data_IF_812401313297
#
_entry.id   IF_812401313297
#
_cell.length_a   1.000
_cell.length_b   1.000
_cell.length_c   1.000
_cell.angle_alpha   90.00
_cell.angle_beta   90.00
_cell.angle_gamma   90.00
#
_symmetry.space_group_name_H-M   'P 1'
#
loop_
_entity.id
_entity.type
_entity.pdbx_description
1 polymer ?
2 water ?
#
# COMPACT_ATOMS: atom_id res chain seq x y z
N UNK A 1 -11.55 8.59 -12.52
CA UNK A 1 -12.91 7.95 -12.92
C UNK A 1 -12.77 6.40 -13.22
N UNK A 2 -11.91 5.99 -14.19
CA UNK A 2 -11.63 4.55 -14.35
C UNK A 2 -10.43 4.16 -13.46
N UNK A 3 -10.69 3.37 -12.45
CA UNK A 3 -9.69 2.99 -11.49
C UNK A 3 -9.45 1.50 -11.65
N UNK A 4 -8.18 1.10 -11.94
CA UNK A 4 -7.85 -0.32 -12.08
C UNK A 4 -6.99 -0.85 -10.93
N UNK A 5 -7.45 -1.92 -10.24
CA UNK A 5 -6.73 -2.53 -9.11
C UNK A 5 -5.91 -3.72 -9.52
N UNK A 6 -4.72 -3.84 -8.95
CA UNK A 6 -3.94 -5.05 -9.11
C UNK A 6 -3.88 -5.75 -7.77
N UNK A 7 -4.33 -7.00 -7.70
CA UNK A 7 -4.47 -7.66 -6.41
C UNK A 7 -3.67 -8.96 -6.41
N UNK A 8 -3.02 -9.27 -5.30
CA UNK A 8 -1.97 -10.27 -5.30
C UNK A 8 -2.30 -11.40 -4.34
N UNK A 9 -3.34 -11.22 -3.55
CA UNK A 9 -3.94 -12.30 -2.75
C UNK A 9 -5.27 -11.90 -2.09
N UNK A 10 -6.07 -12.94 -1.73
CA UNK A 10 -7.47 -12.79 -1.16
C UNK A 10 -7.40 -11.99 0.13
N UNK A 11 -6.30 -12.17 0.88
CA UNK A 11 -6.06 -11.37 2.11
C UNK A 11 -5.34 -10.00 1.92
N UNK A 12 -5.02 -9.64 0.70
CA UNK A 12 -4.52 -8.34 0.43
C UNK A 12 -5.58 -7.53 -0.30
N UNK A 13 -6.69 -7.28 0.38
CA UNK A 13 -7.89 -6.72 -0.26
C UNK A 13 -7.78 -5.22 -0.48
N UNK A 14 -8.46 -4.70 -1.49
CA UNK A 14 -8.45 -3.27 -1.65
C UNK A 14 -9.06 -2.48 -0.43
N UNK A 15 -9.78 -3.19 0.45
CA UNK A 15 -10.67 -2.53 1.47
C UNK A 15 -11.20 -1.10 1.18
N UNK A 16 -10.82 -0.16 2.02
CA UNK A 16 -11.36 1.18 1.87
C UNK A 16 -11.02 1.86 0.57
N UNK A 17 -9.95 1.42 -0.16
CA UNK A 17 -9.66 2.01 -1.50
C UNK A 17 -10.83 1.69 -2.43
N UNK A 18 -11.33 0.44 -2.34
CA UNK A 18 -12.44 0.01 -3.17
C UNK A 18 -13.68 0.73 -2.73
N UNK A 19 -13.94 0.79 -1.41
CA UNK A 19 -15.13 1.49 -0.87
C UNK A 19 -15.19 2.95 -1.31
N UNK A 20 -14.08 3.64 -1.16
CA UNK A 20 -13.93 4.98 -1.69
C UNK A 20 -14.29 5.03 -3.11
N UNK A 21 -13.65 4.17 -3.91
CA UNK A 21 -13.94 4.17 -5.34
C UNK A 21 -15.44 3.95 -5.62
N UNK A 22 -16.09 3.09 -4.81
CA UNK A 22 -17.52 2.83 -5.02
C UNK A 22 -18.32 4.03 -4.67
N UNK A 23 -18.07 4.62 -3.48
CA UNK A 23 -18.88 5.83 -2.96
C UNK A 23 -18.74 7.02 -3.87
N UNK A 24 -17.53 7.27 -4.34
CA UNK A 24 -17.31 8.43 -5.23
C UNK A 24 -17.78 8.18 -6.66
N UNK A 25 -18.35 7.01 -6.90
CA UNK A 25 -18.95 6.71 -8.18
C UNK A 25 -17.97 6.44 -9.30
N UNK A 26 -16.84 5.86 -8.98
CA UNK A 26 -15.86 5.55 -10.01
C UNK A 26 -16.06 4.18 -10.64
N UNK A 27 -15.34 3.93 -11.71
CA UNK A 27 -15.56 2.76 -12.53
C UNK A 27 -14.47 1.80 -12.32
N UNK A 28 -14.70 0.81 -11.45
CA UNK A 28 -13.62 -0.08 -10.95
C UNK A 28 -13.36 -1.33 -11.86
N UNK A 29 -12.10 -1.63 -12.15
CA UNK A 29 -11.76 -2.97 -12.71
C UNK A 29 -10.66 -3.56 -11.89
N UNK A 30 -10.42 -4.86 -12.01
CA UNK A 30 -9.39 -5.47 -11.19
C UNK A 30 -8.61 -6.53 -11.93
N UNK A 31 -7.43 -6.90 -11.42
CA UNK A 31 -6.72 -8.01 -11.96
C UNK A 31 -6.37 -8.82 -10.81
N UNK A 32 -6.86 -10.01 -10.73
CA UNK A 32 -6.50 -10.79 -9.59
C UNK A 32 -5.35 -11.76 -9.96
N UNK A 33 -4.09 -11.31 -9.82
CA UNK A 33 -2.99 -12.11 -10.36
C UNK A 33 -2.90 -13.50 -9.76
N UNK A 34 -3.29 -13.64 -8.51
CA UNK A 34 -3.31 -14.94 -7.84
C UNK A 34 -4.29 -15.91 -8.49
N UNK A 35 -5.20 -15.41 -9.35
CA UNK A 35 -6.16 -16.29 -10.06
C UNK A 35 -5.67 -16.52 -11.47
N UNK A 36 -4.36 -16.33 -11.66
CA UNK A 36 -3.70 -16.32 -12.98
C UNK A 36 -4.37 -15.45 -13.94
N UNK A 37 -4.94 -14.33 -13.48
CA UNK A 37 -5.47 -13.32 -14.40
C UNK A 37 -4.39 -12.51 -15.03
N UNK A 38 -4.57 -12.15 -16.30
CA UNK A 38 -3.48 -11.43 -17.08
C UNK A 38 -3.50 -9.92 -16.82
N UNK A 39 -2.32 -9.37 -16.51
CA UNK A 39 -2.16 -7.90 -16.32
C UNK A 39 -2.65 -7.15 -17.57
N UNK A 40 -3.22 -5.95 -17.40
CA UNK A 40 -3.56 -5.16 -18.56
C UNK A 40 -2.35 -4.98 -19.45
N UNK A 41 -2.53 -5.05 -20.77
CA UNK A 41 -1.42 -4.69 -21.66
C UNK A 41 -1.32 -3.17 -21.99
N UNK A 42 -2.48 -2.45 -21.91
CA UNK A 42 -2.60 -0.97 -22.25
C UNK A 42 -2.87 -0.13 -21.04
N UNK A 43 -2.14 0.96 -20.91
CA UNK A 43 -2.49 1.91 -19.97
C UNK A 43 -3.76 2.68 -20.34
N UNK A 44 -4.38 2.30 -21.45
CA UNK A 44 -5.48 3.16 -22.04
C UNK A 44 -6.83 2.89 -21.45
N UNK A 45 -6.93 1.76 -20.76
CA UNK A 45 -8.20 1.37 -20.15
C UNK A 45 -8.44 1.92 -18.75
N UNK A 46 -7.51 2.72 -18.23
CA UNK A 46 -7.70 3.27 -16.93
C UNK A 46 -7.08 4.70 -16.75
N UNK A 47 -7.51 5.36 -15.68
CA UNK A 47 -7.09 6.71 -15.34
C UNK A 47 -6.22 6.64 -14.09
N UNK A 48 -6.48 5.66 -13.23
CA UNK A 48 -5.72 5.53 -12.03
C UNK A 48 -5.47 4.05 -11.74
N UNK A 49 -4.31 3.73 -11.17
CA UNK A 49 -3.86 2.36 -10.99
C UNK A 49 -3.52 2.23 -9.51
N UNK A 50 -4.12 1.30 -8.82
CA UNK A 50 -3.88 1.13 -7.43
C UNK A 50 -3.41 -0.26 -7.31
N UNK A 51 -2.19 -0.47 -6.77
CA UNK A 51 -1.64 -1.82 -6.63
C UNK A 51 -1.59 -2.12 -5.15
N UNK A 52 -2.26 -3.19 -4.71
CA UNK A 52 -2.32 -3.54 -3.31
C UNK A 52 -1.18 -4.47 -2.86
N UNK A 53 -1.20 -4.89 -1.58
CA UNK A 53 -0.10 -5.58 -0.98
C UNK A 53 -0.03 -7.00 -1.47
N UNK A 54 0.81 -7.80 -0.82
CA UNK A 54 0.94 -9.15 -1.17
C UNK A 54 1.98 -9.89 -0.36
N UNK A 55 1.78 -11.18 -0.19
CA UNK A 55 2.80 -11.96 0.48
C UNK A 55 4.19 -12.03 -0.32
N UNK A 56 4.20 -11.69 -1.62
CA UNK A 56 5.46 -11.76 -2.41
C UNK A 56 6.34 -10.58 -2.06
N UNK A 57 7.58 -10.66 -2.50
CA UNK A 57 8.49 -9.51 -2.51
C UNK A 57 8.62 -9.07 -3.97
N UNK A 58 9.22 -7.85 -4.23
CA UNK A 58 9.41 -7.48 -5.66
C UNK A 58 10.39 -8.40 -6.33
N UNK A 59 11.00 -9.29 -5.61
CA UNK A 59 11.96 -10.19 -6.26
C UNK A 59 11.59 -11.63 -6.21
N UNK A 60 10.49 -11.96 -5.51
CA UNK A 60 9.89 -13.31 -5.59
C UNK A 60 9.87 -13.90 -6.99
N UNK A 61 10.07 -15.18 -7.03
CA UNK A 61 10.32 -15.85 -8.24
C UNK A 61 9.04 -16.63 -8.67
N UNK A 62 8.88 -16.92 -9.97
CA UNK A 62 7.73 -17.79 -10.44
C UNK A 62 7.82 -19.24 -9.97
N UNK A 63 8.92 -19.63 -9.38
CA UNK A 63 8.97 -20.93 -8.87
C UNK A 63 8.26 -20.95 -7.56
N UNK A 64 8.33 -19.85 -6.83
CA UNK A 64 7.51 -19.70 -5.60
C UNK A 64 6.01 -19.37 -5.89
N UNK A 65 5.73 -18.52 -6.89
CA UNK A 65 4.39 -18.03 -7.11
C UNK A 65 4.11 -18.04 -8.54
N UNK A 66 3.60 -19.17 -9.09
CA UNK A 66 3.75 -19.39 -10.51
C UNK A 66 3.00 -18.33 -11.39
N UNK A 67 2.12 -17.51 -10.73
CA UNK A 67 1.21 -16.53 -11.45
C UNK A 67 1.76 -15.12 -11.36
N UNK A 68 2.78 -14.96 -10.57
CA UNK A 68 3.29 -13.65 -10.21
C UNK A 68 4.42 -13.29 -11.09
N UNK A 69 4.37 -12.11 -11.70
CA UNK A 69 5.45 -11.66 -12.60
C UNK A 69 5.83 -10.21 -12.23
N UNK A 70 6.78 -10.07 -11.29
CA UNK A 70 7.14 -8.77 -10.73
C UNK A 70 7.62 -7.86 -11.83
N UNK A 71 8.37 -8.44 -12.78
CA UNK A 71 8.86 -7.68 -13.92
C UNK A 71 7.72 -7.00 -14.69
N UNK A 72 6.65 -7.75 -14.95
CA UNK A 72 5.53 -7.22 -15.70
C UNK A 72 4.81 -6.16 -14.92
N UNK A 73 4.68 -6.35 -13.58
CA UNK A 73 4.07 -5.31 -12.77
C UNK A 73 4.89 -4.03 -12.72
N UNK A 74 6.23 -4.18 -12.60
CA UNK A 74 7.15 -3.03 -12.71
C UNK A 74 7.00 -2.29 -14.07
N UNK A 75 7.00 -3.01 -15.16
CA UNK A 75 6.82 -2.34 -16.43
C UNK A 75 5.49 -1.67 -16.52
N UNK A 76 4.46 -2.30 -15.98
CA UNK A 76 3.11 -1.70 -16.07
C UNK A 76 3.10 -0.35 -15.30
N UNK A 77 3.74 -0.33 -14.09
CA UNK A 77 3.91 0.96 -13.36
C UNK A 77 4.66 2.03 -14.23
N UNK A 78 5.76 1.64 -14.83
CA UNK A 78 6.51 2.57 -15.60
C UNK A 78 5.72 3.12 -16.77
N UNK A 79 4.99 2.22 -17.51
CA UNK A 79 4.09 2.70 -18.61
C UNK A 79 3.10 3.64 -18.05
N UNK A 80 2.55 3.32 -16.90
CA UNK A 80 1.52 4.14 -16.36
C UNK A 80 2.08 5.57 -16.02
N UNK A 81 3.19 5.60 -15.24
CA UNK A 81 3.90 6.86 -14.89
C UNK A 81 4.23 7.69 -16.12
N UNK A 82 4.73 7.02 -17.16
CA UNK A 82 5.15 7.68 -18.29
C UNK A 82 4.01 8.30 -19.01
N UNK A 83 2.78 7.88 -18.75
CA UNK A 83 1.60 8.64 -19.31
C UNK A 83 0.92 9.56 -18.31
N UNK A 84 1.57 9.80 -17.20
CA UNK A 84 1.01 10.66 -16.20
C UNK A 84 -0.32 10.12 -15.62
N UNK A 85 -0.50 8.81 -15.65
CA UNK A 85 -1.62 8.16 -14.86
C UNK A 85 -1.45 8.42 -13.36
N UNK A 86 -2.53 8.63 -12.64
CA UNK A 86 -2.50 8.57 -11.14
C UNK A 86 -2.16 7.18 -10.72
N UNK A 87 -1.14 7.00 -9.85
CA UNK A 87 -0.79 5.64 -9.35
C UNK A 87 -0.74 5.67 -7.87
N UNK A 88 -1.24 4.62 -7.19
CA UNK A 88 -1.00 4.46 -5.73
C UNK A 88 -0.57 2.99 -5.47
N UNK A 89 0.50 2.76 -4.64
CA UNK A 89 1.03 1.39 -4.36
C UNK A 89 1.05 1.19 -2.89
N UNK A 90 0.54 0.04 -2.40
CA UNK A 90 0.43 -0.23 -0.94
C UNK A 90 1.27 -1.49 -0.56
N UNK A 91 2.02 -1.41 0.50
CA UNK A 91 2.96 -2.45 0.88
C UNK A 91 3.67 -3.02 -0.32
N UNK A 92 3.45 -4.26 -0.70
CA UNK A 92 4.17 -4.76 -1.91
C UNK A 92 3.98 -3.81 -3.11
N UNK A 93 2.79 -3.30 -3.28
CA UNK A 93 2.57 -2.29 -4.30
C UNK A 93 3.52 -1.07 -4.19
N UNK A 94 3.84 -0.66 -2.94
CA UNK A 94 4.69 0.53 -2.70
C UNK A 94 6.17 0.20 -3.04
N UNK A 95 6.54 -1.07 -2.88
CA UNK A 95 7.86 -1.53 -3.18
C UNK A 95 8.07 -1.72 -4.66
N UNK A 96 7.04 -2.14 -5.40
CA UNK A 96 7.18 -2.24 -6.86
C UNK A 96 7.25 -0.82 -7.46
N UNK A 97 6.55 0.13 -6.89
CA UNK A 97 6.76 1.48 -7.33
C UNK A 97 8.23 1.95 -7.14
N UNK A 98 8.84 1.61 -5.99
CA UNK A 98 10.20 1.95 -5.78
C UNK A 98 11.09 1.43 -6.91
N UNK A 99 10.96 0.12 -7.19
CA UNK A 99 11.74 -0.51 -8.21
C UNK A 99 11.46 0.15 -9.50
N UNK A 100 10.20 0.45 -9.78
CA UNK A 100 9.85 1.02 -11.08
C UNK A 100 10.58 2.32 -11.31
N UNK A 101 10.82 3.06 -10.22
CA UNK A 101 11.40 4.43 -10.24
C UNK A 101 12.93 4.44 -9.96
N UNK A 102 13.55 3.23 -9.92
CA UNK A 102 14.95 3.11 -10.00
C UNK A 102 15.61 2.66 -8.73
N UNK A 103 14.87 2.40 -7.67
CA UNK A 103 15.48 1.97 -6.43
C UNK A 103 15.01 0.63 -5.95
N UNK A 104 15.91 -0.26 -5.61
CA UNK A 104 15.51 -1.55 -5.11
C UNK A 104 15.18 -1.56 -3.66
N UNK A 105 14.34 -2.52 -3.29
CA UNK A 105 13.62 -2.51 -2.06
C UNK A 105 14.48 -2.95 -0.92
N UNK A 106 14.09 -2.60 0.29
CA UNK A 106 14.95 -2.95 1.48
C UNK A 106 14.12 -3.64 2.60
N UNK A 107 14.83 -4.22 3.59
CA UNK A 107 14.21 -4.67 4.83
C UNK A 107 14.01 -3.50 5.77
N UNK A 108 12.95 -3.56 6.59
CA UNK A 108 12.60 -2.47 7.51
C UNK A 108 13.47 -2.59 8.76
N UNK A 109 13.94 -1.43 9.33
CA UNK A 109 14.62 -1.49 10.65
C UNK A 109 13.85 -2.41 11.60
N UNK A 110 12.57 -2.08 11.83
CA UNK A 110 11.68 -2.94 12.60
C UNK A 110 10.43 -3.44 11.77
N UNK A 111 10.11 -4.72 11.88
CA UNK A 111 8.84 -5.22 11.33
C UNK A 111 7.64 -4.77 12.14
N UNK A 112 6.55 -4.50 11.46
CA UNK A 112 5.41 -3.82 12.09
C UNK A 112 4.07 -4.46 11.67
N UNK A 113 3.27 -4.82 12.66
CA UNK A 113 2.03 -5.56 12.44
C UNK A 113 1.06 -5.08 13.48
N UNK A 114 0.20 -4.16 13.13
CA UNK A 114 -0.71 -3.65 14.06
C UNK A 114 -0.97 -2.25 13.78
N UNK A 115 -1.58 -1.55 14.72
CA UNK A 115 -1.90 -0.16 14.49
C UNK A 115 -0.98 0.80 15.25
N UNK A 116 -0.10 1.48 14.50
CA UNK A 116 0.89 2.39 15.09
C UNK A 116 0.85 3.80 14.50
N UNK A 117 1.36 4.76 15.26
CA UNK A 117 1.48 6.11 14.75
C UNK A 117 2.42 6.11 13.59
N UNK A 118 2.04 6.82 12.57
CA UNK A 118 2.98 7.35 11.62
C UNK A 118 2.97 8.86 11.87
N UNK A 119 4.01 9.56 11.36
CA UNK A 119 4.29 10.97 11.67
C UNK A 119 4.74 11.70 10.42
N UNK A 120 4.10 12.81 10.09
CA UNK A 120 4.49 13.52 8.86
C UNK A 120 5.91 14.08 8.95
N UNK A 121 6.63 13.87 7.89
CA UNK A 121 7.82 14.54 7.61
C UNK A 121 7.52 16.02 7.38
N UNK A 122 8.59 16.83 7.29
CA UNK A 122 8.50 18.24 6.88
C UNK A 122 7.90 18.36 5.53
N UNK A 123 8.37 17.49 4.62
CA UNK A 123 7.87 17.39 3.24
C UNK A 123 6.42 16.95 3.28
N UNK A 124 6.10 16.06 4.19
CA UNK A 124 4.74 15.67 4.38
C UNK A 124 3.84 16.78 4.81
N UNK A 125 4.28 17.59 5.75
CA UNK A 125 3.49 18.70 6.24
C UNK A 125 3.29 19.72 5.14
N UNK A 126 4.02 19.60 4.07
CA UNK A 126 3.88 20.55 3.01
C UNK A 126 3.05 20.01 1.86
N UNK A 127 2.74 18.72 1.91
CA UNK A 127 1.91 18.09 0.81
C UNK A 127 0.44 18.41 0.90
N UNK A 128 -0.05 19.11 -0.12
CA UNK A 128 -1.45 19.43 -0.27
C UNK A 128 -2.42 18.26 0.02
N UNK A 129 -2.12 17.09 -0.55
CA UNK A 129 -3.00 15.89 -0.52
C UNK A 129 -3.06 15.28 0.89
N UNK A 130 -2.22 15.75 1.80
CA UNK A 130 -2.24 15.27 3.21
C UNK A 130 -2.77 16.31 4.21
N UNK A 131 -3.32 17.41 3.73
CA UNK A 131 -3.82 18.42 4.64
C UNK A 131 -4.66 17.87 5.79
N UNK A 132 -5.42 16.79 5.56
CA UNK A 132 -6.35 16.35 6.60
C UNK A 132 -5.79 15.31 7.53
N UNK A 133 -4.49 15.07 7.42
CA UNK A 133 -3.79 14.19 8.33
C UNK A 133 -3.22 15.05 9.48
N UNK A 134 -3.68 14.81 10.73
CA UNK A 134 -2.94 15.33 11.89
C UNK A 134 -1.44 14.86 11.80
N UNK A 135 -0.52 15.57 12.45
CA UNK A 135 0.95 15.25 12.32
C UNK A 135 1.27 13.81 12.66
N UNK A 136 0.57 13.31 13.69
CA UNK A 136 0.64 11.90 14.08
C UNK A 136 -0.75 11.25 14.00
N UNK A 137 -0.80 10.03 13.39
CA UNK A 137 -2.03 9.33 13.12
C UNK A 137 -1.85 7.88 13.34
N UNK A 138 -2.78 7.25 14.01
CA UNK A 138 -2.71 5.83 14.14
C UNK A 138 -3.25 5.11 12.82
N UNK A 139 -2.37 4.32 12.17
CA UNK A 139 -2.71 3.63 10.94
C UNK A 139 -2.28 2.20 11.03
N UNK A 140 -2.73 1.37 10.08
CA UNK A 140 -2.40 -0.07 10.08
C UNK A 140 -1.01 -0.39 9.50
N UNK A 141 -0.44 -1.52 9.88
CA UNK A 141 0.87 -1.92 9.39
C UNK A 141 0.86 -3.37 9.28
N UNK A 142 1.51 -3.89 8.22
CA UNK A 142 1.76 -5.33 8.11
C UNK A 142 2.97 -5.70 7.21
N UNK A 143 4.20 -5.36 7.63
CA UNK A 143 5.36 -5.59 6.75
C UNK A 143 6.61 -6.03 7.44
N UNK A 144 7.54 -6.49 6.64
CA UNK A 144 8.87 -6.79 7.07
C UNK A 144 9.86 -6.01 6.24
N UNK A 145 9.41 -5.57 5.06
CA UNK A 145 10.25 -4.80 4.13
C UNK A 145 9.71 -3.37 3.93
N UNK A 146 10.41 -2.58 3.12
CA UNK A 146 9.97 -1.22 2.80
C UNK A 146 10.54 -0.79 1.41
N UNK A 147 10.08 0.33 0.89
CA UNK A 147 10.50 0.58 -0.51
C UNK A 147 11.90 1.31 -0.68
N UNK A 148 12.64 0.97 -1.75
CA UNK A 148 13.70 1.84 -2.32
C UNK A 148 13.31 3.31 -2.42
N UNK A 149 14.25 4.21 -2.14
CA UNK A 149 13.98 5.67 -2.34
C UNK A 149 14.92 6.28 -3.44
N UNK A 150 14.42 6.38 -4.65
CA UNK A 150 15.19 7.08 -5.69
C UNK A 150 15.31 8.53 -5.38
N UNK A 151 16.31 9.20 -5.96
CA UNK A 151 16.72 10.55 -5.52
C UNK A 151 15.60 11.56 -5.66
N UNK A 152 14.70 11.34 -6.61
CA UNK A 152 13.64 12.29 -6.90
C UNK A 152 12.41 12.03 -6.06
N UNK A 153 12.46 10.99 -5.24
CA UNK A 153 11.32 10.66 -4.39
C UNK A 153 11.46 11.32 -3.05
N UNK A 154 10.33 11.73 -2.46
CA UNK A 154 10.30 12.31 -1.08
C UNK A 154 9.62 11.39 -0.07
N UNK A 155 10.15 11.31 1.14
CA UNK A 155 9.43 10.66 2.24
C UNK A 155 8.42 11.67 2.92
N UNK A 156 7.13 11.33 2.92
CA UNK A 156 6.17 12.16 3.54
C UNK A 156 5.81 11.70 4.97
N UNK A 157 6.22 10.50 5.36
CA UNK A 157 5.90 10.06 6.69
C UNK A 157 6.66 8.93 7.12
N UNK A 158 6.91 8.85 8.45
CA UNK A 158 7.69 7.77 9.05
C UNK A 158 6.95 7.23 10.21
N UNK A 159 7.32 6.03 10.62
CA UNK A 159 6.92 5.53 11.88
C UNK A 159 8.21 5.37 12.74
N UNK A 160 8.06 4.95 14.00
CA UNK A 160 9.24 4.56 14.81
C UNK A 160 9.98 3.32 14.25
N UNK A 161 9.22 2.37 13.71
CA UNK A 161 9.80 1.11 13.23
C UNK A 161 10.37 1.23 11.82
N UNK A 162 9.87 2.23 11.06
CA UNK A 162 10.18 2.27 9.62
C UNK A 162 10.16 3.68 9.11
N UNK A 163 11.27 4.08 8.42
CA UNK A 163 11.54 5.48 8.01
C UNK A 163 10.90 5.86 6.64
N UNK A 164 10.12 4.96 6.06
CA UNK A 164 9.55 5.21 4.74
C UNK A 164 8.02 4.75 4.67
N UNK A 165 7.13 5.53 5.23
CA UNK A 165 5.80 5.06 5.36
C UNK A 165 4.99 5.50 4.17
N UNK A 166 5.17 6.74 3.77
CA UNK A 166 4.48 7.29 2.64
C UNK A 166 5.54 8.00 1.81
N UNK A 167 5.45 7.87 0.46
CA UNK A 167 6.51 8.38 -0.43
C UNK A 167 5.86 9.00 -1.65
N UNK A 168 6.34 10.15 -2.07
CA UNK A 168 5.88 10.72 -3.27
C UNK A 168 6.93 10.56 -4.28
N UNK A 169 6.65 9.68 -5.26
CA UNK A 169 7.52 9.39 -6.40
C UNK A 169 7.29 10.37 -7.54
N UNK A 170 6.10 10.93 -7.63
CA UNK A 170 5.75 11.74 -8.76
C UNK A 170 4.61 12.63 -8.40
N UNK A 171 4.23 13.55 -9.31
CA UNK A 171 3.23 14.55 -8.98
C UNK A 171 1.95 13.92 -8.57
N UNK A 172 1.65 12.75 -9.15
CA UNK A 172 0.37 12.09 -8.86
C UNK A 172 0.57 10.62 -8.59
N UNK A 173 1.76 10.25 -8.12
CA UNK A 173 2.17 8.87 -8.00
C UNK A 173 2.72 8.68 -6.60
N UNK A 174 1.91 8.04 -5.71
CA UNK A 174 2.17 7.98 -4.24
C UNK A 174 2.29 6.53 -3.83
N UNK A 175 2.95 6.27 -2.71
CA UNK A 175 3.11 4.91 -2.23
C UNK A 175 2.90 4.91 -0.73
N UNK A 176 2.14 3.93 -0.22
CA UNK A 176 1.92 3.78 1.22
C UNK A 176 2.47 2.46 1.60
N UNK A 177 3.47 2.46 2.45
CA UNK A 177 3.94 1.21 2.97
C UNK A 177 2.96 0.67 4.02
N UNK A 178 2.26 1.59 4.66
CA UNK A 178 1.36 1.28 5.71
C UNK A 178 -0.12 1.09 5.10
N UNK A 179 -1.04 0.56 5.91
CA UNK A 179 -2.37 0.28 5.46
C UNK A 179 -3.42 1.20 6.18
N UNK A 180 -3.92 2.21 5.53
CA UNK A 180 -5.04 2.97 6.09
C UNK A 180 -6.39 2.36 5.69
N UNK A 181 -6.35 1.35 4.82
CA UNK A 181 -7.52 0.83 4.14
C UNK A 181 -8.17 -0.31 4.97
N UNK A 182 -7.51 -0.67 6.09
CA UNK A 182 -7.96 -1.80 6.92
C UNK A 182 -9.42 -1.61 7.44
N UNK A 183 -10.05 -2.73 7.74
CA UNK A 183 -11.30 -2.78 8.40
C UNK A 183 -11.27 -4.07 9.23
N UNK A 184 -12.24 -4.24 10.14
CA UNK A 184 -12.11 -5.47 10.99
C UNK A 184 -12.08 -6.78 10.17
N UNK A 185 -12.85 -6.85 9.11
CA UNK A 185 -12.87 -8.07 8.32
C UNK A 185 -11.55 -8.31 7.54
N UNK A 186 -10.90 -7.22 7.05
CA UNK A 186 -9.59 -7.41 6.36
C UNK A 186 -8.56 -7.89 7.38
N UNK A 187 -8.64 -7.33 8.57
CA UNK A 187 -7.70 -7.66 9.58
C UNK A 187 -7.92 -9.11 10.05
N UNK A 188 -9.19 -9.54 10.12
CA UNK A 188 -9.53 -10.96 10.35
C UNK A 188 -8.80 -11.85 9.39
N UNK A 189 -8.84 -11.50 8.07
CA UNK A 189 -8.29 -12.43 7.04
C UNK A 189 -6.75 -12.51 7.17
N UNK A 190 -6.13 -11.37 7.56
CA UNK A 190 -4.68 -11.32 7.73
C UNK A 190 -4.25 -12.14 8.91
N UNK A 191 -4.97 -12.01 10.01
CA UNK A 191 -4.69 -12.86 11.20
C UNK A 191 -4.78 -14.35 10.87
N UNK A 192 -5.75 -14.73 10.01
CA UNK A 192 -5.96 -16.13 9.65
C UNK A 192 -4.82 -16.65 8.87
N UNK A 193 -4.17 -15.77 8.11
CA UNK A 193 -2.97 -16.17 7.31
C UNK A 193 -1.64 -16.22 8.13
N UNK A 194 -1.59 -15.46 9.22
CA UNK A 194 -0.34 -15.28 9.97
C UNK A 194 0.02 -16.45 10.81
N UNK A 195 1.16 -17.07 10.50
CA UNK A 195 1.76 -18.09 11.40
C UNK A 195 2.41 -17.52 12.70
N UNK A 196 1.79 -17.84 13.82
CA UNK A 196 2.32 -17.42 15.12
C UNK A 196 2.34 -15.96 15.24
N UNK A 197 1.17 -15.36 15.35
CA UNK A 197 1.09 -13.97 15.72
C UNK A 197 1.23 -13.88 17.26
N UNK A 198 0.95 -15.00 17.92
CA UNK A 198 1.12 -15.12 19.36
C UNK A 198 2.56 -14.88 19.80
N UNK A 199 3.48 -15.75 19.41
CA UNK A 199 4.85 -15.62 19.83
C UNK A 199 5.41 -14.23 19.48
N UNK A 200 5.23 -13.82 18.21
CA UNK A 200 5.75 -12.52 17.72
C UNK A 200 5.23 -11.34 18.54
N UNK A 201 4.06 -11.51 19.14
CA UNK A 201 3.42 -10.48 19.97
C UNK A 201 4.26 -10.01 21.17
N UNK A 202 4.94 -10.97 21.84
CA UNK A 202 5.86 -10.61 22.93
C UNK A 202 7.30 -10.51 22.47
N UNK A 203 7.79 -11.52 21.74
CA UNK A 203 9.21 -11.47 21.23
C UNK A 203 9.55 -10.16 20.46
N UNK A 204 8.53 -9.47 19.92
CA UNK A 204 8.77 -8.33 19.04
C UNK A 204 8.13 -6.99 19.52
N UNK A 205 8.79 -5.89 19.16
CA UNK A 205 8.45 -4.55 19.66
C UNK A 205 7.14 -4.10 19.11
N UNK A 206 6.94 -4.40 17.82
CA UNK A 206 5.94 -3.71 17.01
C UNK A 206 4.96 -4.66 16.38
N UNK A 207 4.74 -5.78 17.04
CA UNK A 207 3.72 -6.71 16.67
C UNK A 207 2.63 -6.76 17.77
N UNK A 208 1.39 -6.46 17.38
CA UNK A 208 0.28 -6.50 18.34
C UNK A 208 -0.38 -7.89 18.42
N UNK A 209 -1.39 -8.03 19.29
CA UNK A 209 -2.13 -9.32 19.46
C UNK A 209 -3.37 -9.33 18.55
N UNK A 210 -3.78 -10.55 18.14
CA UNK A 210 -5.04 -10.72 17.38
C UNK A 210 -6.20 -9.92 17.99
N UNK A 211 -6.25 -9.88 19.33
CA UNK A 211 -7.29 -9.17 20.05
C UNK A 211 -7.15 -7.65 19.94
N UNK A 212 -5.91 -7.18 20.01
CA UNK A 212 -5.64 -5.74 19.95
C UNK A 212 -6.04 -5.20 18.62
N UNK A 213 -5.72 -5.94 17.57
CA UNK A 213 -6.04 -5.51 16.21
C UNK A 213 -7.49 -5.70 15.88
N UNK A 214 -8.04 -6.81 16.35
CA UNK A 214 -9.36 -7.21 15.96
C UNK A 214 -10.45 -6.27 16.54
N UNK A 215 -10.18 -5.73 17.75
CA UNK A 215 -11.17 -4.87 18.47
C UNK A 215 -11.02 -3.42 18.12
N UNK A 216 -9.93 -3.08 17.41
CA UNK A 216 -9.54 -1.70 17.18
C UNK A 216 -10.57 -0.99 16.26
N UNK A 217 -10.69 0.32 16.36
CA UNK A 217 -11.65 1.01 15.51
C UNK A 217 -10.97 1.70 14.30
N UNK A 218 -11.31 1.23 13.06
CA UNK A 218 -10.59 1.64 11.86
C UNK A 218 -11.16 2.82 11.14
N UNK A 219 -12.18 3.46 11.68
CA UNK A 219 -12.88 4.48 10.88
C UNK A 219 -12.07 5.74 10.63
N UNK A 220 -11.07 5.99 11.46
CA UNK A 220 -10.30 7.22 11.32
C UNK A 220 -9.28 7.14 10.26
N UNK A 221 -8.53 6.01 10.22
CA UNK A 221 -7.67 5.73 9.05
C UNK A 221 -8.42 5.69 7.70
N UNK A 222 -9.55 4.95 7.62
CA UNK A 222 -10.36 4.96 6.38
C UNK A 222 -10.61 6.41 6.00
N UNK A 223 -10.91 7.21 7.00
CA UNK A 223 -11.41 8.55 6.76
C UNK A 223 -10.25 9.49 6.33
N UNK A 224 -9.10 9.31 6.97
CA UNK A 224 -7.93 10.00 6.57
C UNK A 224 -7.64 9.65 5.12
N UNK A 225 -7.64 8.30 4.79
CA UNK A 225 -7.49 7.83 3.38
C UNK A 225 -8.42 8.53 2.42
N UNK A 226 -9.72 8.55 2.73
CA UNK A 226 -10.68 9.20 1.86
C UNK A 226 -10.26 10.60 1.55
N UNK A 227 -9.78 11.34 2.56
CA UNK A 227 -9.41 12.78 2.34
C UNK A 227 -8.22 12.85 1.37
N UNK A 228 -7.25 11.93 1.55
CA UNK A 228 -6.14 11.81 0.60
C UNK A 228 -6.60 11.51 -0.87
N UNK A 229 -7.43 10.47 -1.05
CA UNK A 229 -7.85 10.07 -2.42
C UNK A 229 -8.66 11.17 -3.06
N UNK A 230 -9.55 11.77 -2.28
CA UNK A 230 -10.31 12.89 -2.77
C UNK A 230 -9.45 13.99 -3.24
N UNK A 231 -8.41 14.32 -2.46
CA UNK A 231 -7.55 15.43 -2.83
C UNK A 231 -6.63 15.06 -4.00
N UNK A 232 -6.14 13.82 -4.00
CA UNK A 232 -5.25 13.37 -5.03
C UNK A 232 -5.94 13.46 -6.38
N UNK A 233 -7.24 13.29 -6.40
CA UNK A 233 -7.95 13.11 -7.68
C UNK A 233 -8.81 14.27 -8.07
N UNK A 234 -8.85 15.30 -7.24
CA UNK A 234 -9.65 16.49 -7.51
C UNK A 234 -8.96 17.40 -8.51
#
# INVERSE_FOLDING_TARGET
MRIHFILHETFEAPGAYLAWAALRGHDVSMTKVYRYEKLPKDIDDFDMLILMGGPQSPSSTKKEFPYYDAQAEVKLIQKAAKSEKIIVGVCLGAQLMGVAYGADYLHSPKKEIGNYLISLTEAGKMDSYLSDFSDDLLVGHWHGDMPGLPDKAQVLAISQGCPRQIIKFGPKQYAFQCHLEFTPELVAALIAQEDDLDTQSQTETYVQTAEEMQTFDYSSMNQALYSFLDRLTERK
#
